data_IF_430151968278
#
_entry.id   IF_430151968278
#
_cell.length_a   1.000
_cell.length_b   1.000
_cell.length_c   1.000
_cell.angle_alpha   90.00
_cell.angle_beta   90.00
_cell.angle_gamma   90.00
#
_symmetry.space_group_name_H-M   'P 1'
#
loop_
_entity.id
_entity.type
_entity.pdbx_description
1 polymer ?
#
# COMPACT_ATOMS: atom_id res chain seq x y z
N UNK A 1 1.30 42.69 -25.80
CA UNK A 1 0.77 41.79 -24.52
C UNK A 1 -0.71 42.44 -24.45
N UNK A 2 -1.61 41.34 -25.23
CA UNK A 2 -2.84 41.34 -24.76
C UNK A 2 -3.31 40.53 -23.71
N UNK A 3 -4.03 41.56 -23.20
CA UNK A 3 -4.35 40.77 -21.81
C UNK A 3 -5.47 40.64 -21.98
N UNK A 4 -6.15 39.10 -22.96
CA UNK A 4 -7.43 38.50 -22.86
C UNK A 4 -8.11 38.49 -21.31
N UNK A 5 -9.11 39.63 -21.45
CA UNK A 5 -10.04 39.88 -20.24
C UNK A 5 -11.14 38.70 -20.60
N UNK A 6 -10.65 37.53 -19.86
CA UNK A 6 -12.20 36.49 -19.72
C UNK A 6 -13.39 37.47 -19.61
N UNK A 7 -14.52 37.25 -19.91
CA UNK A 7 -15.43 38.01 -19.92
C UNK A 7 -16.09 37.71 -18.26
N UNK A 8 -16.82 38.23 -17.93
CA UNK A 8 -17.40 37.72 -16.12
C UNK A 8 -17.98 36.50 -16.51
N UNK A 9 -18.62 36.04 -17.55
CA UNK A 9 -19.46 34.53 -18.12
C UNK A 9 -18.57 33.67 -18.47
N UNK A 10 -17.49 34.01 -18.91
CA UNK A 10 -16.11 32.86 -18.91
C UNK A 10 -15.53 32.50 -17.37
N UNK A 11 -15.52 33.85 -16.55
CA UNK A 11 -14.86 33.50 -15.61
C UNK A 11 -15.92 32.95 -14.54
N UNK A 12 -17.15 32.94 -14.79
CA UNK A 12 -18.22 32.01 -14.03
C UNK A 12 -18.38 30.48 -14.50
N UNK A 13 -18.16 30.39 -15.44
CA UNK A 13 -17.89 28.71 -16.28
C UNK A 13 -16.84 28.50 -15.84
N UNK A 14 -15.82 29.13 -15.40
CA UNK A 14 -14.17 28.67 -15.17
C UNK A 14 -14.75 28.11 -14.04
N UNK A 15 -15.11 28.98 -12.80
CA UNK A 15 -15.07 28.90 -11.11
C UNK A 15 -15.93 28.01 -10.83
N UNK A 16 -17.20 27.39 -11.79
CA UNK A 16 -18.30 26.28 -11.80
C UNK A 16 -17.44 24.69 -11.95
N UNK A 17 -16.76 24.96 -12.96
CA UNK A 17 -15.47 23.84 -13.83
C UNK A 17 -14.66 23.06 -12.73
N UNK A 18 -13.90 24.45 -12.17
CA UNK A 18 -12.90 24.30 -11.04
C UNK A 18 -13.56 23.97 -9.62
N UNK A 19 -15.11 23.86 -9.21
CA UNK A 19 -15.43 23.60 -8.07
C UNK A 19 -15.90 22.46 -8.18
N UNK A 20 -16.32 21.88 -9.25
CA UNK A 20 -16.38 20.40 -10.02
C UNK A 20 -15.20 19.44 -9.76
N UNK A 21 -14.08 19.96 -10.56
CA UNK A 21 -12.75 19.55 -10.31
C UNK A 21 -12.75 19.62 -8.86
N UNK A 22 -12.72 20.21 -8.38
CA UNK A 22 -12.44 19.93 -6.42
C UNK A 22 -13.07 19.46 -5.68
N UNK A 23 -14.18 18.79 -6.28
CA UNK A 23 -15.30 18.08 -5.45
C UNK A 23 -14.93 16.82 -5.62
N UNK A 24 -14.43 16.29 -7.21
CA UNK A 24 -14.08 15.17 -7.97
C UNK A 24 -12.37 14.67 -6.87
N UNK A 25 -11.52 15.82 -6.90
CA UNK A 25 -10.16 15.86 -6.40
C UNK A 25 -10.18 14.86 -5.01
N UNK A 26 -11.56 16.14 -4.27
CA UNK A 26 -11.71 15.42 -2.52
C UNK A 26 -12.27 13.93 -2.56
N UNK A 27 -13.50 13.42 -3.35
CA UNK A 27 -13.69 11.99 -2.90
C UNK A 27 -12.55 11.37 -3.84
N UNK A 28 -11.46 11.36 -4.61
CA UNK A 28 -10.22 10.62 -4.83
C UNK A 28 -9.48 10.85 -3.35
N UNK A 29 -9.34 11.72 -2.77
CA UNK A 29 -8.93 11.30 -1.99
C UNK A 29 -8.85 10.73 -1.10
N UNK A 30 -10.48 11.02 -0.51
CA UNK A 30 -11.35 9.95 0.37
C UNK A 30 -11.03 8.73 0.31
N UNK A 31 -11.24 8.43 -1.36
CA UNK A 31 -11.32 6.75 -1.61
C UNK A 31 -9.45 6.49 -1.28
N UNK A 32 -8.99 7.25 -1.75
CA UNK A 32 -7.69 6.94 -1.69
C UNK A 32 -6.97 6.38 0.14
N UNK A 33 -7.32 7.85 0.94
CA UNK A 33 -7.37 7.49 2.28
C UNK A 33 -7.89 6.08 2.70
N UNK A 34 -9.00 5.78 2.35
CA UNK A 34 -9.52 4.48 2.75
C UNK A 34 -8.61 3.35 2.52
N UNK A 35 -8.56 3.00 1.05
CA UNK A 35 -7.69 2.09 0.61
C UNK A 35 -6.12 1.96 1.23
N UNK A 36 -5.88 3.31 1.59
CA UNK A 36 -4.43 3.14 2.57
C UNK A 36 -4.67 2.56 3.76
N UNK A 37 -5.83 2.29 4.37
CA UNK A 37 -6.45 2.34 5.92
C UNK A 37 -6.40 0.85 5.02
N UNK A 38 -6.88 -0.10 4.18
CA UNK A 38 -7.53 -1.08 4.18
C UNK A 38 -6.15 -2.19 3.89
N UNK A 39 -5.33 -0.94 3.05
CA UNK A 39 -4.00 -2.08 2.71
C UNK A 39 -3.27 -1.83 4.11
N UNK A 40 -2.97 -0.62 4.88
CA UNK A 40 -2.52 -1.17 6.46
C UNK A 40 -2.83 -1.76 6.98
N UNK A 41 -4.78 -1.88 7.13
CA UNK A 41 -4.81 -3.21 8.35
C UNK A 41 -4.86 -4.56 7.70
N UNK A 42 -4.51 -5.13 5.82
CA UNK A 42 -4.20 -5.91 5.77
C UNK A 42 -2.52 -6.17 6.16
N UNK A 43 -1.85 -5.33 5.76
CA UNK A 43 -0.35 -5.36 6.09
C UNK A 43 -0.13 -6.08 7.48
N UNK A 44 -0.89 -5.46 8.71
CA UNK A 44 -0.89 -5.59 9.99
C UNK A 44 -1.49 -7.42 10.41
N UNK A 45 -2.25 -7.72 9.56
CA UNK A 45 -2.72 -9.12 9.59
C UNK A 45 -1.82 -9.97 9.05
N UNK A 46 -1.48 -9.89 8.01
CA UNK A 46 0.08 -10.68 6.91
C UNK A 46 1.44 -10.59 8.20
N UNK A 47 1.91 -9.71 8.58
CA UNK A 47 2.58 -9.42 10.16
C UNK A 47 2.37 -10.40 11.32
N UNK A 48 1.23 -10.19 11.43
CA UNK A 48 0.84 -11.26 12.60
C UNK A 48 0.92 -12.80 12.38
N UNK A 49 0.16 -12.77 11.30
CA UNK A 49 -0.06 -14.13 10.64
C UNK A 49 2.04 -14.77 10.56
N UNK A 50 3.05 -14.27 9.84
CA UNK A 50 3.74 -14.11 9.89
C UNK A 50 5.01 -14.40 11.51
N UNK A 51 4.52 -13.50 11.96
CA UNK A 51 4.69 -13.97 13.73
C UNK A 51 4.63 -15.31 14.36
N UNK A 52 2.83 -15.65 14.32
CA UNK A 52 2.52 -16.56 14.53
C UNK A 52 3.10 -18.17 14.19
N UNK A 53 3.17 -17.70 12.63
CA UNK A 53 4.39 -18.66 11.07
C UNK A 53 5.81 -19.47 12.20
N UNK A 54 6.47 -18.13 12.28
CA UNK A 54 7.56 -17.92 13.18
C UNK A 54 7.92 -18.96 13.74
N UNK A 55 7.21 -19.70 14.88
CA UNK A 55 7.76 -20.57 15.90
C UNK A 55 7.30 -22.01 15.42
N UNK A 56 6.28 -22.19 14.27
CA UNK A 56 6.27 -23.10 13.13
C UNK A 56 7.65 -23.35 12.28
N UNK A 57 8.32 -22.36 11.77
CA UNK A 57 9.18 -22.75 11.08
C UNK A 57 10.58 -22.66 11.48
N UNK A 58 10.79 -21.94 12.66
CA UNK A 58 11.77 -21.81 13.72
C UNK A 58 11.76 -22.93 14.91
N UNK A 59 11.39 -24.43 14.88
CA UNK A 59 11.66 -25.15 15.87
C UNK A 59 12.40 -25.17 16.34
N UNK A 60 12.89 -24.16 17.69
CA UNK A 60 13.97 -24.16 18.27
C UNK A 60 15.04 -25.18 19.10
N UNK A 61 13.77 -26.52 19.33
CA UNK A 61 14.31 -27.68 19.49
C UNK A 61 15.03 -28.95 18.48
N UNK A 62 14.85 -28.23 17.44
CA UNK A 62 15.21 -28.98 16.07
C UNK A 62 16.32 -28.67 16.17
N UNK A 63 17.08 -30.16 16.12
CA UNK A 63 18.48 -30.46 16.22
C UNK A 63 18.75 -29.92 14.58
N UNK A 64 20.51 -29.58 13.91
CA UNK A 64 20.70 -29.48 13.03
C UNK A 64 20.57 -30.15 11.71
N UNK A 65 20.87 -31.36 12.46
CA UNK A 65 20.32 -33.03 11.61
C UNK A 65 18.76 -33.75 10.98
N UNK A 66 18.02 -32.39 12.27
CA UNK A 66 16.66 -33.45 11.90
C UNK A 66 15.82 -32.62 10.95
N UNK A 67 16.81 -31.95 9.95
CA UNK A 67 15.88 -31.57 8.37
C UNK A 67 15.41 -33.15 7.50
N UNK A 68 14.17 -33.36 7.16
CA UNK A 68 13.67 -34.52 6.28
C UNK A 68 14.46 -34.40 5.02
N UNK A 69 15.41 -33.09 5.03
CA UNK A 69 16.17 -33.85 3.61
C UNK A 69 17.67 -34.08 4.00
N UNK A 70 17.75 -34.37 5.45
CA UNK A 70 19.16 -34.82 6.05
C UNK A 70 20.21 -33.59 6.14
N UNK A 71 21.50 -33.64 6.91
CA UNK A 71 22.29 -32.65 6.51
C UNK A 71 23.14 -31.94 5.55
N UNK A 72 23.21 -30.80 5.05
CA UNK A 72 23.79 -30.11 3.90
C UNK A 72 25.20 -31.37 3.86
N UNK A 73 24.84 -31.38 2.75
CA UNK A 73 26.15 -32.92 2.40
C UNK A 73 27.86 -31.92 2.55
N UNK A 74 28.39 -32.04 3.62
CA UNK A 74 29.96 -31.45 4.00
C UNK A 74 30.77 -31.00 2.50
N UNK A 75 31.11 -30.19 2.07
CA UNK A 75 31.76 -29.87 1.01
C UNK A 75 32.92 -31.07 0.89
N UNK A 76 33.27 -32.13 -0.19
CA UNK A 76 34.40 -32.61 -0.37
C UNK A 76 35.47 -31.29 -0.80
N UNK A 77 36.63 -30.95 0.08
CA UNK A 77 37.85 -30.68 0.27
C UNK A 77 38.46 -32.00 -0.19
#
# INVERSE_FOLDING_TARGET
MRLNLVTAEQAHAIRQTLARVAEWWARIREQLTALARRIGEAARHLVRLAEQARPVLRRPDRPAWASPYGPAPKGHR
#
